data_IF_591470976785
#
_entry.id   IF_591470976785
#
_cell.length_a   1.000
_cell.length_b   1.000
_cell.length_c   1.000
_cell.angle_alpha   90.00
_cell.angle_beta   90.00
_cell.angle_gamma   90.00
#
_symmetry.space_group_name_H-M   'P 1'
#
loop_
_entity.id
_entity.type
_entity.pdbx_description
1 polymer ?
#
# COMPACT_ATOMS: atom_id res chain seq x y z
N UNK A 1 66.90 -57.24 -17.35
CA UNK A 1 66.74 -58.63 -16.95
C UNK A 1 65.75 -58.39 -15.84
N UNK A 2 64.62 -59.58 -15.58
CA UNK A 2 63.59 -59.62 -14.96
C UNK A 2 62.23 -58.85 -14.60
N UNK A 3 60.84 -58.95 -15.16
CA UNK A 3 59.76 -59.38 -14.85
C UNK A 3 59.35 -59.47 -13.31
N UNK A 4 58.53 -58.62 -12.79
CA UNK A 4 57.71 -59.39 -11.71
C UNK A 4 56.30 -58.35 -12.03
N UNK A 5 55.45 -59.40 -12.48
CA UNK A 5 54.03 -59.29 -12.91
C UNK A 5 53.49 -58.88 -11.08
N UNK A 6 52.83 -58.17 -11.21
CA UNK A 6 51.19 -57.87 -9.56
C UNK A 6 50.28 -57.83 -9.99
N UNK A 7 49.40 -58.97 -10.29
CA UNK A 7 47.77 -58.89 -10.49
C UNK A 7 47.09 -57.76 -8.81
N UNK A 8 46.53 -56.92 -9.43
CA UNK A 8 45.58 -56.39 -8.55
C UNK A 8 44.51 -56.29 -8.60
N UNK A 9 43.54 -56.81 -8.15
CA UNK A 9 42.00 -57.03 -8.32
C UNK A 9 41.58 -55.79 -8.34
N UNK A 10 40.59 -55.26 -9.07
CA UNK A 10 39.71 -54.17 -9.54
C UNK A 10 37.93 -54.63 -8.47
N UNK A 11 37.97 -54.34 -7.36
CA UNK A 11 36.62 -54.41 -6.43
C UNK A 11 36.02 -53.07 -7.44
N UNK A 12 34.76 -53.80 -7.84
CA UNK A 12 33.98 -52.72 -8.15
C UNK A 12 32.72 -52.70 -7.38
N UNK A 13 32.96 -51.42 -6.62
CA UNK A 13 31.96 -50.26 -5.71
C UNK A 13 30.63 -50.23 -6.39
N UNK A 14 29.74 -51.28 -6.90
CA UNK A 14 27.97 -50.46 -7.24
C UNK A 14 27.75 -49.35 -6.31
N UNK A 15 27.63 -48.40 -5.89
CA UNK A 15 27.19 -47.21 -5.54
C UNK A 15 25.68 -47.44 -6.10
N UNK A 16 24.72 -47.52 -5.80
CA UNK A 16 23.07 -47.35 -5.96
C UNK A 16 23.05 -46.01 -4.83
N UNK A 17 22.66 -45.02 -6.20
CA UNK A 17 22.51 -44.01 -5.52
C UNK A 17 20.80 -43.50 -5.45
N UNK A 18 20.27 -43.75 -4.40
CA UNK A 18 18.95 -43.75 -4.36
C UNK A 18 18.83 -41.98 -4.48
N UNK A 19 18.54 -41.47 -5.91
CA UNK A 19 17.94 -40.11 -6.01
C UNK A 19 16.49 -40.45 -4.94
N UNK A 20 16.85 -39.61 -3.94
CA UNK A 20 15.29 -39.17 -3.24
C UNK A 20 14.47 -37.85 -4.70
N UNK A 21 13.53 -38.58 -5.34
CA UNK A 21 12.59 -37.03 -5.86
C UNK A 21 12.44 -36.64 -4.59
N UNK A 22 13.18 -35.54 -4.65
CA UNK A 22 12.26 -34.22 -3.92
C UNK A 22 11.35 -33.50 -4.86
N UNK A 23 9.74 -34.58 -4.39
CA UNK A 23 8.47 -33.51 -5.33
C UNK A 23 8.53 -32.46 -4.53
N UNK A 24 8.57 -31.51 -5.74
CA UNK A 24 8.20 -30.09 -5.61
C UNK A 24 6.80 -29.94 -5.18
N UNK A 25 6.17 -28.88 -4.06
CA UNK A 25 5.37 -28.81 -3.44
C UNK A 25 4.27 -28.79 -4.76
N UNK A 26 3.37 -28.90 -5.16
CA UNK A 26 2.45 -29.02 -5.92
C UNK A 26 1.63 -27.82 -5.70
N UNK A 27 1.82 -27.06 -6.71
CA UNK A 27 1.24 -25.41 -6.55
C UNK A 27 -0.67 -25.79 -6.18
N UNK A 28 -0.90 -25.54 -5.29
CA UNK A 28 -2.45 -25.39 -5.13
C UNK A 28 -3.13 -25.00 -6.33
N UNK A 29 -3.69 -25.69 -6.87
CA UNK A 29 -4.26 -24.98 -7.92
C UNK A 29 -5.67 -24.09 -7.49
N UNK A 30 -5.64 -22.80 -8.40
CA UNK A 30 -6.72 -21.72 -7.86
C UNK A 30 -7.67 -22.03 -8.90
N UNK A 31 -9.19 -21.96 -8.42
CA UNK A 31 -9.93 -22.18 -8.89
C UNK A 31 -10.69 -21.34 -9.77
N UNK A 32 -11.40 -21.77 -10.56
CA UNK A 32 -12.31 -20.82 -11.31
C UNK A 32 -12.66 -19.59 -10.95
N UNK A 33 -12.50 -18.59 -11.35
CA UNK A 33 -13.02 -17.22 -10.35
C UNK A 33 -13.60 -16.00 -11.31
N UNK A 34 -14.21 -16.85 -12.58
CA UNK A 34 -14.68 -16.38 -13.95
C UNK A 34 -16.03 -16.16 -13.10
N UNK A 35 -16.40 -14.74 -13.46
CA UNK A 35 -17.39 -13.92 -13.05
C UNK A 35 -17.96 -13.90 -11.48
N UNK A 36 -16.76 -14.21 -10.46
CA UNK A 36 -17.28 -14.22 -9.28
C UNK A 36 -17.35 -11.87 -8.65
N UNK A 37 -17.73 -11.96 -7.87
CA UNK A 37 -18.11 -10.48 -7.58
C UNK A 37 -16.69 -10.17 -7.20
N UNK A 38 -16.00 -8.28 -8.00
CA UNK A 38 -15.25 -8.13 -7.33
C UNK A 38 -14.92 -6.66 -7.01
N UNK A 39 -15.09 -6.13 -6.00
CA UNK A 39 -15.17 -4.73 -5.34
C UNK A 39 -13.84 -4.29 -5.32
N UNK A 40 -13.58 -3.04 -6.23
CA UNK A 40 -12.64 -2.34 -5.75
C UNK A 40 -12.75 -1.07 -5.24
N UNK A 41 -12.20 -0.75 -3.83
CA UNK A 41 -12.17 0.50 -3.17
C UNK A 41 -10.93 0.89 -3.08
N UNK A 42 -11.00 2.56 -3.06
CA UNK A 42 -9.56 3.47 -2.82
C UNK A 42 -9.38 4.69 -3.09
N UNK A 43 -8.49 5.01 -3.23
CA UNK A 43 -7.71 6.63 -3.67
C UNK A 43 -7.23 6.27 -4.72
N UNK A 44 -6.11 7.24 -5.40
CA UNK A 44 -5.66 7.80 -6.70
C UNK A 44 -4.73 6.58 -7.59
N UNK A 45 -4.39 6.13 -6.13
CA UNK A 45 -3.29 4.97 -6.24
C UNK A 45 -3.88 3.45 -6.78
N UNK A 46 -4.92 3.05 -6.07
CA UNK A 46 -6.22 1.93 -6.63
C UNK A 46 -6.52 2.69 -8.35
N UNK A 47 -6.75 4.39 -8.20
CA UNK A 47 -7.82 4.31 -9.37
C UNK A 47 -6.72 5.03 -10.56
N UNK A 48 -5.53 4.68 -10.20
CA UNK A 48 -3.81 4.84 -10.95
C UNK A 48 -4.15 6.04 -11.60
N UNK A 49 -4.28 7.46 -10.71
CA UNK A 49 -4.30 8.57 -11.02
C UNK A 49 -3.07 9.06 -11.97
N UNK A 50 -3.38 9.40 -13.46
CA UNK A 50 -2.44 10.12 -14.08
C UNK A 50 -2.28 8.98 -15.67
N UNK A 51 -2.34 8.00 -15.32
CA UNK A 51 -2.80 6.97 -16.92
C UNK A 51 -3.84 7.50 -17.24
N UNK A 52 -3.73 6.48 -18.23
CA UNK A 52 -5.44 6.79 -19.28
C UNK A 52 -6.25 6.99 -18.90
N UNK A 53 -7.43 7.87 -18.64
CA UNK A 53 -8.78 7.51 -18.30
C UNK A 53 -9.65 6.75 -18.98
N UNK A 54 -10.51 5.67 -17.74
CA UNK A 54 -11.04 5.03 -18.07
C UNK A 54 -12.38 5.45 -18.75
N UNK A 55 -13.31 4.34 -19.40
CA UNK A 55 -14.51 5.31 -20.26
C UNK A 55 -15.64 5.49 -19.52
N UNK A 56 -15.07 4.25 -18.20
CA UNK A 56 -16.84 4.95 -17.18
C UNK A 56 -15.67 4.75 -15.74
N UNK A 57 -16.58 5.58 -15.27
CA UNK A 57 -15.88 5.86 -14.12
C UNK A 57 -17.36 6.21 -13.25
N UNK A 58 -16.84 6.24 -11.78
CA UNK A 58 -17.70 6.33 -10.23
C UNK A 58 -18.16 7.83 -10.43
N UNK A 59 -17.24 8.78 -11.21
CA UNK A 59 -17.89 10.03 -11.34
C UNK A 59 -17.11 10.53 -11.99
N UNK A 60 -17.42 12.05 -12.81
CA UNK A 60 -16.49 12.55 -13.60
C UNK A 60 -15.15 13.16 -12.48
N UNK A 61 -14.25 13.48 -12.98
CA UNK A 61 -12.81 13.78 -11.88
C UNK A 61 -12.43 12.67 -10.82
N UNK A 62 -13.06 11.53 -10.78
CA UNK A 62 -12.32 10.49 -9.89
C UNK A 62 -10.83 9.51 -10.73
N UNK A 63 -10.70 10.86 -12.07
CA UNK A 63 -9.44 10.12 -12.84
C UNK A 63 -8.96 8.67 -12.86
N UNK A 64 -9.61 7.73 -13.16
CA UNK A 64 -10.05 6.08 -12.98
C UNK A 64 -9.49 5.92 -13.89
N UNK A 65 -8.51 4.99 -14.00
CA UNK A 65 -8.09 4.96 -15.29
C UNK A 65 -8.16 2.92 -15.75
N UNK A 66 -8.58 2.35 -16.53
CA UNK A 66 -8.54 0.75 -16.96
C UNK A 66 -7.34 -0.05 -16.93
N UNK A 67 -5.88 1.19 -17.03
CA UNK A 67 -4.96 0.05 -16.73
C UNK A 67 -4.46 0.36 -15.24
N UNK A 68 -4.94 0.86 -14.39
CA UNK A 68 -5.32 0.19 -13.00
C UNK A 68 -5.05 -0.90 -12.41
N UNK A 69 -4.34 -0.96 -11.39
CA UNK A 69 -4.42 -2.85 -10.90
C UNK A 69 -5.59 -3.63 -10.67
N UNK A 70 -7.10 -2.61 -10.18
CA UNK A 70 -8.05 -3.83 -9.98
C UNK A 70 -8.30 -4.40 -11.19
N UNK A 71 -8.20 -3.50 -12.58
CA UNK A 71 -9.02 -4.06 -14.34
C UNK A 71 -7.81 -5.07 -14.04
N UNK A 72 -6.41 -4.77 -14.17
CA UNK A 72 -5.26 -6.18 -14.56
C UNK A 72 -5.65 -7.04 -13.50
N UNK A 73 -5.75 -7.39 -12.60
CA UNK A 73 -6.48 -8.45 -11.37
C UNK A 73 -7.42 -9.07 -11.82
N UNK A 74 -8.75 -8.36 -12.39
CA UNK A 74 -10.04 -8.74 -12.84
C UNK A 74 -10.27 -9.23 -14.32
N UNK A 75 -8.97 -8.78 -15.15
CA UNK A 75 -8.45 -9.16 -16.29
C UNK A 75 -7.91 -10.50 -16.12
N UNK A 76 -6.82 -10.78 -15.17
CA UNK A 76 -6.33 -11.92 -15.10
C UNK A 76 -6.85 -13.51 -14.00
N UNK A 77 -8.42 -12.52 -14.02
CA UNK A 77 -8.86 -14.46 -12.91
C UNK A 77 -10.30 -14.30 -13.65
N UNK A 78 -10.93 -13.23 -14.70
CA UNK A 78 -12.46 -13.15 -15.16
C UNK A 78 -13.13 -12.87 -14.21
N UNK A 79 -12.60 -11.82 -12.78
CA UNK A 79 -13.91 -11.42 -12.00
C UNK A 79 -14.70 -10.44 -13.26
N UNK A 80 -15.87 -10.35 -12.44
CA UNK A 80 -16.63 -9.42 -12.42
C UNK A 80 -16.14 -8.51 -11.57
N UNK A 81 -15.85 -7.17 -12.39
CA UNK A 81 -14.91 -5.92 -11.36
C UNK A 81 -16.30 -4.69 -11.27
N UNK A 82 -16.53 -3.86 -10.48
CA UNK A 82 -16.72 -2.78 -9.74
C UNK A 82 -15.53 -1.87 -8.87
N UNK A 83 -15.07 -1.26 -9.80
CA UNK A 83 -14.47 -0.57 -9.50
C UNK A 83 -14.67 0.79 -9.08
N UNK A 84 -14.68 1.25 -7.69
CA UNK A 84 -15.28 2.77 -7.32
C UNK A 84 -14.37 3.21 -6.75
N UNK A 85 -12.66 2.88 -6.76
CA UNK A 85 -11.83 3.96 -6.48
C UNK A 85 -11.86 4.97 -7.11
N UNK A 86 -11.50 6.52 -6.95
CA UNK A 86 -11.63 7.31 -6.85
C UNK A 86 -10.30 8.66 -6.57
N UNK A 87 -10.19 9.48 -7.40
CA UNK A 87 -8.76 10.10 -6.81
C UNK A 87 -9.22 10.91 -5.74
N UNK A 88 -8.20 10.96 -4.77
CA UNK A 88 -8.16 11.97 -3.66
C UNK A 88 -8.93 11.71 -2.87
N UNK A 89 -9.77 10.43 -2.49
CA UNK A 89 -10.33 9.51 -1.86
C UNK A 89 -9.78 9.63 -0.68
N UNK A 90 -10.42 10.09 0.70
CA UNK A 90 -10.02 9.26 2.23
C UNK A 90 -10.78 8.70 2.80
N UNK A 91 -10.65 7.92 3.75
CA UNK A 91 -11.32 6.86 4.53
C UNK A 91 -12.84 6.86 4.56
N UNK A 92 -13.24 8.11 4.93
CA UNK A 92 -14.69 8.57 4.82
C UNK A 92 -15.49 8.88 3.69
N UNK A 93 -14.71 8.65 2.41
CA UNK A 93 -15.56 8.37 1.22
C UNK A 93 -15.71 6.77 0.82
N UNK A 94 -14.61 6.05 1.75
CA UNK A 94 -15.03 4.59 1.15
C UNK A 94 -16.18 4.12 2.04
N UNK A 95 -16.65 5.00 3.61
CA UNK A 95 -17.19 4.28 4.74
C UNK A 95 -18.90 4.95 4.45
N UNK A 96 -18.71 6.37 4.38
CA UNK A 96 -20.19 7.13 4.79
C UNK A 96 -19.93 8.94 3.97
N UNK A 97 -19.54 9.37 3.53
CA UNK A 97 -19.36 10.77 3.06
C UNK A 97 -19.20 10.60 1.40
N UNK A 98 -19.72 10.80 0.82
CA UNK A 98 -19.95 10.90 -1.23
C UNK A 98 -18.90 11.91 -1.08
N UNK A 99 -18.01 11.80 -2.23
CA UNK A 99 -16.88 12.14 -2.59
C UNK A 99 -17.25 13.50 -3.75
N UNK A 100 -17.10 14.94 -3.72
CA UNK A 100 -17.44 15.99 -4.02
C UNK A 100 -15.59 16.17 -5.05
N UNK A 101 -15.82 15.68 -6.76
CA UNK A 101 -14.40 15.45 -7.26
C UNK A 101 -15.08 16.26 -9.01
N UNK A 102 -13.87 16.97 -8.87
CA UNK A 102 -14.09 17.72 -10.54
C UNK A 102 -15.67 17.81 -10.63
N UNK A 103 -16.43 18.68 -10.05
CA UNK A 103 -17.52 19.74 -10.04
C UNK A 103 -18.72 18.43 -9.98
N UNK A 104 -18.60 17.05 -9.94
CA UNK A 104 -19.34 16.12 -9.55
C UNK A 104 -19.26 15.51 -8.01
N UNK A 105 -20.04 14.25 -8.16
CA UNK A 105 -20.26 13.82 -7.08
C UNK A 105 -20.10 12.43 -6.95
N UNK A 106 -19.57 11.75 -6.40
CA UNK A 106 -19.00 10.14 -6.38
C UNK A 106 -19.93 9.82 -5.14
N UNK A 107 -20.19 8.25 -5.22
CA UNK A 107 -21.09 7.66 -4.17
C UNK A 107 -20.24 7.30 -3.23
N UNK A 108 -21.01 7.24 -1.96
CA UNK A 108 -20.05 6.36 -1.22
C UNK A 108 -19.52 5.32 -1.78
N UNK A 109 -18.19 4.74 -1.51
CA UNK A 109 -17.56 3.12 -2.55
C UNK A 109 -18.24 1.98 -1.67
N UNK A 110 -18.20 1.83 -0.59
CA UNK A 110 -18.66 0.51 -0.13
C UNK A 110 -20.33 0.55 -0.20
N UNK A 111 -20.92 1.83 -0.70
CA UNK A 111 -22.43 0.85 -1.49
C UNK A 111 -22.32 0.22 -2.51
N UNK A 112 -21.10 -0.08 -3.33
CA UNK A 112 -21.40 -1.30 -3.99
C UNK A 112 -21.08 -2.40 -3.34
N UNK A 113 -20.61 -3.14 -2.30
CA UNK A 113 -20.77 -4.07 -1.54
C UNK A 113 -22.29 -4.79 -0.83
N UNK A 114 -22.25 -5.78 -1.19
CA UNK A 114 -23.25 -6.73 -0.60
C UNK A 114 -23.22 -8.17 -0.07
N UNK A 115 -23.43 -8.76 -0.19
CA UNK A 115 -23.48 -10.03 0.61
C UNK A 115 -23.24 -11.00 -0.70
N UNK A 116 -23.15 -11.19 -1.35
CA UNK A 116 -22.70 -11.85 -2.80
C UNK A 116 -21.22 -11.55 -3.15
N UNK A 117 -20.92 -10.09 -2.62
CA UNK A 117 -19.48 -9.91 -2.77
C UNK A 117 -18.28 -10.88 -2.23
N UNK A 118 -17.38 -11.26 -3.71
CA UNK A 118 -16.29 -12.42 -3.17
C UNK A 118 -15.15 -11.99 -2.90
N UNK A 119 -14.66 -10.96 -3.57
CA UNK A 119 -13.55 -9.99 -3.14
C UNK A 119 -13.56 -8.61 -3.10
N UNK A 120 -12.67 -8.07 -2.42
CA UNK A 120 -12.59 -6.93 -2.00
C UNK A 120 -11.32 -6.21 -1.82
N UNK A 121 -10.60 -5.43 -2.72
CA UNK A 121 -9.32 -4.66 -2.69
C UNK A 121 -9.88 -3.12 -1.63
N UNK A 122 -8.83 -3.08 -0.93
CA UNK A 122 -8.73 -1.64 -0.59
C UNK A 122 -7.14 -1.08 -0.69
N UNK A 123 -7.17 0.43 -1.29
CA UNK A 123 -6.01 1.19 -1.43
C UNK A 123 -6.43 2.53 -0.84
N UNK A 124 -6.10 2.82 0.19
CA UNK A 124 -6.51 4.16 1.45
C UNK A 124 -6.01 4.47 2.46
N UNK A 125 -6.06 5.76 3.13
CA UNK A 125 -5.50 6.14 3.73
C UNK A 125 -3.92 7.22 3.52
N UNK A 126 -3.41 7.23 2.43
CA UNK A 126 -2.23 8.01 2.27
C UNK A 126 -3.27 10.03 2.29
N UNK A 127 -4.24 9.91 1.34
CA UNK A 127 -4.87 11.52 1.53
C UNK A 127 -5.40 11.66 3.28
N UNK A 128 -5.83 11.05 3.99
CA UNK A 128 -5.91 10.85 5.28
C UNK A 128 -4.80 12.10 6.21
N UNK A 129 -4.09 11.24 5.81
CA UNK A 129 -2.54 11.68 6.24
C UNK A 129 -2.09 13.00 5.39
N UNK A 130 -2.24 13.55 4.47
CA UNK A 130 -2.17 14.61 3.33
C UNK A 130 -1.07 14.23 2.99
N UNK A 131 -0.44 13.21 1.96
CA UNK A 131 0.84 13.05 1.83
C UNK A 131 0.81 13.24 0.75
N UNK A 132 0.26 14.06 -0.06
CA UNK A 132 -0.15 14.61 -1.75
C UNK A 132 0.50 15.91 -1.26
N UNK A 133 -0.33 16.68 -0.01
CA UNK A 133 0.00 18.03 0.56
C UNK A 133 1.27 18.08 0.77
N UNK A 134 1.94 17.16 1.58
CA UNK A 134 2.91 16.71 2.21
C UNK A 134 4.33 17.01 1.13
N UNK A 135 3.98 16.35 0.13
CA UNK A 135 4.88 16.01 -1.34
C UNK A 135 4.83 17.18 -2.10
N UNK A 136 4.34 18.17 -1.85
CA UNK A 136 4.33 19.56 -1.99
C UNK A 136 4.96 20.63 -1.60
N UNK A 137 4.92 20.52 -0.66
CA UNK A 137 5.77 21.50 0.51
C UNK A 137 6.96 20.69 0.94
N UNK A 138 7.37 20.23 0.36
CA UNK A 138 8.56 19.31 0.18
C UNK A 138 9.69 19.62 -0.63
N UNK A 139 8.65 19.91 -1.22
CA UNK A 139 9.67 20.54 -2.67
C UNK A 139 10.81 21.35 -2.90
N UNK A 140 12.17 21.16 -3.13
CA UNK A 140 12.95 22.28 -2.69
C UNK A 140 13.71 22.76 -3.95
N UNK A 141 14.19 24.00 -3.79
CA UNK A 141 14.71 24.68 -4.73
C UNK A 141 16.42 24.39 -5.28
N UNK A 142 16.87 23.63 -4.55
CA UNK A 142 17.85 23.10 -3.97
C UNK A 142 18.59 21.80 -3.21
N UNK A 143 19.54 20.93 -3.86
CA UNK A 143 19.69 19.94 -2.64
C UNK A 143 19.76 20.09 -1.36
N UNK A 144 20.18 21.50 -0.68
CA UNK A 144 20.23 21.48 0.60
C UNK A 144 19.26 22.85 1.07
N UNK A 145 18.03 22.80 0.09
CA UNK A 145 16.98 23.63 0.16
C UNK A 145 16.66 24.92 -0.40
N UNK A 146 16.06 25.78 -0.27
CA UNK A 146 14.68 25.77 0.88
C UNK A 146 13.64 25.31 -0.04
N UNK A 147 12.70 24.47 0.84
CA UNK A 147 11.68 24.23 0.66
C UNK A 147 10.43 24.83 0.13
N UNK A 148 9.33 24.19 -0.57
CA UNK A 148 8.17 25.22 -1.12
C UNK A 148 7.00 25.88 0.46
N UNK A 149 7.22 24.67 1.25
CA UNK A 149 5.81 24.79 1.79
C UNK A 149 6.33 25.02 3.33
N UNK A 150 5.58 26.22 4.24
CA UNK A 150 5.93 26.41 5.62
C UNK A 150 4.61 26.07 6.36
N UNK A 151 4.40 25.90 7.26
CA UNK A 151 3.61 25.55 8.02
C UNK A 151 3.58 26.73 9.35
N UNK A 152 4.88 27.25 9.65
CA UNK A 152 4.42 28.74 10.81
C UNK A 152 5.14 29.65 9.65
N UNK A 153 5.23 29.90 8.68
CA UNK A 153 5.31 31.07 7.50
C UNK A 153 6.92 31.63 7.49
N UNK A 154 7.92 30.95 7.78
CA UNK A 154 9.29 30.56 7.99
C UNK A 154 9.47 30.25 6.99
N UNK A 155 11.24 30.47 6.31
CA UNK A 155 11.95 29.54 5.69
C UNK A 155 12.62 28.35 6.23
N UNK A 156 12.22 27.21 5.56
CA UNK A 156 13.14 25.77 5.91
C UNK A 156 13.79 25.24 4.95
N UNK A 157 14.84 24.86 5.62
CA UNK A 157 16.14 23.84 4.45
C UNK A 157 15.39 22.58 4.07
N UNK A 158 14.87 21.91 5.02
CA UNK A 158 13.68 20.71 4.81
C UNK A 158 12.31 21.14 5.31
N UNK A 159 11.64 19.89 4.74
CA UNK A 159 10.26 19.57 5.79
C UNK A 159 10.63 18.97 6.98
N UNK A 160 12.01 18.29 7.26
CA UNK A 160 11.84 17.94 8.30
C UNK A 160 12.22 18.59 9.59
N UNK A 161 12.72 19.76 9.61
CA UNK A 161 12.37 21.06 10.27
C UNK A 161 11.01 21.09 11.17
N UNK A 162 9.41 21.03 10.18
CA UNK A 162 8.56 21.12 10.51
C UNK A 162 7.40 20.07 11.41
N UNK A 163 8.38 18.65 10.60
CA UNK A 163 7.59 17.62 11.43
C UNK A 163 8.58 17.03 12.56
N UNK A 164 9.86 16.83 12.54
CA UNK A 164 10.71 16.45 13.55
C UNK A 164 10.85 17.56 14.51
N UNK A 165 10.02 17.33 15.87
CA UNK A 165 9.66 18.14 17.31
C UNK A 165 10.79 17.16 18.22
N UNK A 166 11.99 17.84 18.49
CA UNK A 166 12.76 17.41 19.50
C UNK A 166 12.03 17.41 20.58
N UNK A 167 12.01 16.17 21.58
CA UNK A 167 11.81 16.38 22.87
C UNK A 167 12.65 16.04 23.74
N UNK A 168 12.50 16.25 25.48
CA UNK A 168 13.44 15.48 26.01
C UNK A 168 13.87 13.98 25.54
N UNK A 169 12.57 12.93 25.37
CA UNK A 169 12.67 11.57 25.16
C UNK A 169 13.66 11.20 23.83
N UNK A 170 13.68 12.35 22.99
CA UNK A 170 14.12 11.84 21.60
C UNK A 170 13.65 13.31 20.55
N UNK A 171 13.87 12.32 19.25
CA UNK A 171 12.92 13.95 18.11
C UNK A 171 11.95 12.76 17.89
N UNK A 172 10.76 13.59 17.42
CA UNK A 172 9.01 12.80 17.45
C UNK A 172 9.10 13.18 16.09
N UNK A 173 8.33 12.48 15.16
CA UNK A 173 7.99 12.70 14.11
C UNK A 173 6.30 12.94 14.02
N UNK A 174 5.84 14.01 13.87
CA UNK A 174 4.59 14.06 14.10
C UNK A 174 3.70 13.41 13.28
N UNK A 175 4.04 13.40 12.11
CA UNK A 175 3.26 12.61 10.91
C UNK A 175 2.77 10.76 11.56
N UNK A 176 3.94 10.54 12.11
CA UNK A 176 3.62 8.95 12.73
C UNK A 176 2.50 9.24 13.74
N UNK A 177 2.57 10.38 14.41
CA UNK A 177 1.30 10.37 15.48
C UNK A 177 0.15 10.79 15.00
N UNK A 178 0.35 11.52 13.54
CA UNK A 178 -1.10 11.88 12.72
C UNK A 178 -1.84 10.41 12.02
N UNK A 179 -0.69 9.21 12.26
CA UNK A 179 -0.98 8.29 11.56
C UNK A 179 -1.85 7.13 13.06
N UNK A 180 -1.31 7.34 13.60
CA UNK A 180 -1.59 6.35 15.26
C UNK A 180 -3.38 7.12 15.26
N UNK A 181 -3.42 8.23 15.16
CA UNK A 181 -5.06 9.22 15.94
C UNK A 181 -5.72 9.31 15.05
N UNK A 182 -5.55 9.20 13.70
CA UNK A 182 -6.16 9.53 12.46
C UNK A 182 -6.59 8.27 11.63
N UNK A 183 -5.44 8.20 10.87
CA UNK A 183 -5.67 7.00 10.04
C UNK A 183 -5.42 5.34 10.37
N UNK A 184 -4.95 4.76 11.60
CA UNK A 184 -4.90 4.02 12.10
C UNK A 184 -6.75 3.41 12.42
N UNK A 185 -7.65 4.32 13.61
CA UNK A 185 -8.76 4.29 14.24
C UNK A 185 -10.03 4.16 12.53
N UNK A 186 -9.83 4.96 11.47
CA UNK A 186 -10.09 5.22 10.43
C UNK A 186 -10.42 3.94 9.70
N UNK A 187 -9.06 3.50 9.71
CA UNK A 187 -9.01 2.65 8.79
C UNK A 187 -9.54 1.50 9.54
N UNK A 188 -9.55 1.11 10.97
CA UNK A 188 -10.26 -0.36 11.59
C UNK A 188 -11.71 -0.03 11.66
N UNK A 189 -12.63 0.81 11.60
CA UNK A 189 -13.62 1.36 11.27
C UNK A 189 -14.08 1.04 10.26
N UNK A 190 -13.63 1.58 8.64
CA UNK A 190 -13.22 0.86 7.85
C UNK A 190 -13.57 -0.15 7.07
N UNK A 191 -12.92 -1.18 7.86
CA UNK A 191 -12.48 -2.96 7.78
C UNK A 191 -14.13 -3.31 8.11
N UNK A 192 -14.12 -2.71 9.48
CA UNK A 192 -15.75 -3.37 10.06
C UNK A 192 -16.89 -3.22 9.21
N UNK A 193 -16.68 -1.72 8.37
CA UNK A 193 -18.03 -1.62 7.82
C UNK A 193 -18.32 -2.57 6.71
N UNK A 194 -16.85 -3.17 6.12
CA UNK A 194 -16.79 -3.68 4.96
C UNK A 194 -16.97 -4.75 5.32
N UNK A 195 -16.31 -5.64 6.48
CA UNK A 195 -16.96 -7.00 6.33
C UNK A 195 -18.37 -6.77 6.51
N UNK A 196 -18.82 -5.91 7.25
CA UNK A 196 -20.19 -6.34 7.74
C UNK A 196 -21.14 -5.95 6.29
N UNK A 197 -20.42 -5.22 5.53
CA UNK A 197 -21.85 -5.32 4.20
C UNK A 197 -21.54 -6.56 3.08
N UNK A 198 -19.89 -7.06 2.91
CA UNK A 198 -19.63 -8.36 2.50
C UNK A 198 -18.89 -9.60 3.33
N UNK A 199 -19.53 -10.16 4.28
CA UNK A 199 -19.61 -11.46 5.17
C UNK A 199 -19.03 -12.13 4.87
N UNK A 200 -18.95 -12.31 3.53
CA UNK A 200 -17.83 -13.97 2.86
C UNK A 200 -16.49 -13.52 1.75
N UNK A 201 -16.77 -11.74 1.43
CA UNK A 201 -15.51 -11.43 1.06
C UNK A 201 -14.17 -11.65 1.61
N UNK A 202 -13.39 -11.97 0.39
CA UNK A 202 -11.67 -12.13 0.94
C UNK A 202 -11.61 -10.48 1.30
N UNK A 203 -11.39 -9.92 1.91
CA UNK A 203 -10.54 -8.49 1.87
C UNK A 203 -9.11 -8.16 1.51
N UNK A 204 -8.66 -7.57 0.73
CA UNK A 204 -7.25 -7.37 0.55
C UNK A 204 -7.27 -6.11 1.16
N UNK A 205 -5.90 -5.32 1.54
CA UNK A 205 -5.94 -4.00 2.14
C UNK A 205 -4.26 -3.85 1.27
N UNK A 206 -4.69 -3.25 0.28
CA UNK A 206 -3.35 -2.84 -0.71
C UNK A 206 -2.37 -1.33 -0.20
N UNK A 207 -0.98 -1.49 0.38
CA UNK A 207 -0.39 -0.54 0.41
C UNK A 207 0.31 0.16 -0.36
N UNK A 208 1.18 1.31 -0.17
CA UNK A 208 1.46 2.20 -1.26
C UNK A 208 2.83 1.90 -1.74
N UNK A 209 3.15 1.36 -3.13
CA UNK A 209 4.38 1.65 -3.34
C UNK A 209 5.47 2.69 -3.49
N UNK A 210 6.69 2.49 -3.04
CA UNK A 210 8.00 3.35 -2.61
C UNK A 210 8.08 4.28 -3.01
N UNK A 211 7.37 5.87 -2.61
CA UNK A 211 7.86 7.26 -2.94
C UNK A 211 9.47 7.50 -2.13
N UNK A 212 9.76 6.76 -1.37
CA UNK A 212 11.46 7.43 -1.32
C UNK A 212 12.18 6.37 -0.93
N UNK A 213 13.33 5.94 -1.33
CA UNK A 213 14.14 5.30 -1.28
C UNK A 213 14.51 4.75 0.43
N UNK A 214 14.70 3.71 0.74
CA UNK A 214 15.56 3.64 1.71
C UNK A 214 17.05 4.08 2.03
N UNK A 215 18.10 4.02 2.95
CA UNK A 215 19.24 4.26 3.21
C UNK A 215 20.01 3.16 2.00
N UNK A 216 19.52 2.31 1.73
CA UNK A 216 20.38 1.55 1.07
C UNK A 216 20.69 1.91 -0.04
N UNK A 217 19.34 2.15 -0.69
CA UNK A 217 18.73 2.77 -2.39
C UNK A 217 19.63 3.78 -2.66
N UNK A 218 19.40 4.67 -1.60
CA UNK A 218 19.84 6.24 -1.79
C UNK A 218 21.25 6.40 -2.39
N UNK A 219 21.39 6.76 -3.87
CA UNK A 219 22.91 7.16 -4.05
C UNK A 219 23.66 8.00 -3.23
N UNK A 220 24.68 7.72 -3.57
CA UNK A 220 25.28 8.71 -2.33
C UNK A 220 25.77 10.79 -2.71
N UNK A 221 25.54 10.63 -3.71
CA UNK A 221 24.87 11.72 -3.56
C UNK A 221 23.76 12.48 -3.73
N UNK A 222 22.43 11.22 -3.18
CA UNK A 222 21.44 11.67 -3.13
C UNK A 222 20.41 11.71 -4.20
N UNK A 223 19.06 12.03 -4.01
CA UNK A 223 18.58 12.04 -5.19
C UNK A 223 17.80 13.27 -5.74
N UNK A 224 18.80 14.07 -5.37
CA UNK A 224 17.80 15.67 -5.97
C UNK A 224 17.98 15.49 -7.17
N UNK A 225 16.80 16.10 -7.86
CA UNK A 225 16.88 16.27 -9.07
C UNK A 225 16.01 17.75 -9.43
N UNK A 226 16.74 19.09 -9.95
CA UNK A 226 15.94 20.04 -10.59
C UNK A 226 14.39 20.10 -11.27
N UNK A 227 13.28 20.89 -11.04
CA UNK A 227 12.40 20.78 -11.68
C UNK A 227 12.99 21.27 -12.81
N UNK A 228 13.58 22.30 -12.76
CA UNK A 228 14.36 22.87 -14.33
C UNK A 228 15.78 22.23 -15.18
N UNK A 229 15.58 22.44 -16.26
CA UNK A 229 16.61 21.38 -17.50
C UNK A 229 17.04 22.12 -18.48
N UNK A 230 18.29 23.03 -18.65
CA UNK A 230 18.24 23.89 -19.45
C UNK A 230 17.32 25.06 -19.64
N UNK A 231 16.58 24.89 -20.26
CA UNK A 231 15.37 26.10 -20.57
C UNK A 231 14.03 26.00 -20.85
N UNK A 232 13.63 24.43 -20.11
CA UNK A 232 12.80 23.84 -19.82
C UNK A 232 12.72 22.84 -18.66
N UNK A 233 11.47 22.28 -18.38
CA UNK A 233 10.97 21.57 -17.63
C UNK A 233 11.49 20.06 -17.50
N UNK A 234 12.26 19.45 -16.22
CA UNK A 234 12.56 18.18 -16.05
C UNK A 234 11.57 17.65 -15.93
N UNK A 235 11.43 15.91 -16.91
CA UNK A 235 10.58 15.11 -16.77
C UNK A 235 11.07 14.00 -15.12
N UNK A 236 9.67 13.99 -14.90
CA UNK A 236 10.29 12.94 -13.95
C UNK A 236 11.48 13.45 -12.71
N UNK A 237 10.88 14.74 -12.30
CA UNK A 237 12.34 15.14 -11.43
C UNK A 237 11.64 14.67 -10.23
N UNK A 238 12.84 14.60 -9.11
CA UNK A 238 12.89 14.43 -7.44
C UNK A 238 13.37 15.49 -6.84
N UNK A 239 12.77 16.62 -6.68
CA UNK A 239 13.34 17.86 -5.79
C UNK A 239 12.87 17.38 -4.51
N UNK A 240 13.61 16.82 -3.91
CA UNK A 240 13.37 16.17 -2.65
C UNK A 240 15.09 16.75 -1.77
N UNK A 241 15.07 17.12 -1.02
CA UNK A 241 16.57 17.22 0.19
C UNK A 241 16.87 15.56 0.41
N UNK A 242 18.24 15.53 0.83
CA UNK A 242 18.63 14.02 1.16
C UNK A 242 17.41 13.27 2.65
N UNK A 243 17.59 14.92 3.37
CA UNK A 243 16.61 15.11 4.86
C UNK A 243 15.33 14.48 4.95
N UNK A 244 14.47 15.51 3.75
CA UNK A 244 13.50 14.90 3.06
C UNK A 244 13.02 13.74 2.73
N UNK A 245 13.97 12.70 2.03
CA UNK A 245 14.13 11.22 1.12
C UNK A 245 13.90 11.17 2.58
N UNK A 246 15.04 10.78 3.72
CA UNK A 246 14.71 10.23 4.72
C UNK A 246 13.56 10.26 5.63
N UNK A 247 13.00 11.63 5.79
CA UNK A 247 11.71 11.62 6.76
C UNK A 247 10.22 11.27 5.42
N UNK A 248 10.29 11.19 4.43
CA UNK A 248 9.37 10.47 3.61
C UNK A 248 9.17 8.89 3.82
N UNK A 249 10.39 8.62 3.76
CA UNK A 249 10.82 6.97 3.56
C UNK A 249 10.03 6.46 5.13
N UNK A 250 10.83 7.28 6.22
CA UNK A 250 10.42 6.68 7.50
C UNK A 250 9.15 7.29 7.93
N UNK A 251 7.96 7.75 7.28
CA UNK A 251 6.70 8.31 7.10
C UNK A 251 5.74 6.77 6.43
N UNK A 252 6.08 7.10 5.58
CA UNK A 252 5.46 5.42 4.79
C UNK A 252 5.99 4.53 5.24
N UNK A 253 7.31 3.68 6.15
CA UNK A 253 7.19 2.98 6.53
C UNK A 253 6.83 2.38 7.55
N UNK A 254 6.18 4.04 8.84
CA UNK A 254 5.16 3.74 9.80
C UNK A 254 3.93 3.90 9.01
N UNK A 255 3.55 4.04 8.55
CA UNK A 255 1.85 3.97 8.00
C UNK A 255 1.60 2.94 7.32
N UNK A 256 3.07 1.87 6.10
CA UNK A 256 2.48 0.46 5.86
C UNK A 256 2.51 -0.33 7.31
N UNK A 257 3.63 -0.32 8.27
CA UNK A 257 3.44 -1.32 9.27
C UNK A 257 1.83 -1.14 10.17
N UNK A 258 1.83 0.28 10.37
CA UNK A 258 0.56 0.56 10.79
C UNK A 258 -0.35 -0.23 10.50
N UNK A 259 -0.96 0.17 8.79
CA UNK A 259 -1.91 -0.64 7.93
C UNK A 259 -1.80 -2.03 8.01
N UNK A 260 -0.52 -2.82 7.97
CA UNK A 260 -0.68 -4.12 8.03
C UNK A 260 -1.61 -4.75 9.69
N UNK A 261 -0.91 -3.74 10.50
CA UNK A 261 -0.92 -4.22 11.99
C UNK A 261 -2.64 -3.96 11.96
N UNK A 262 -3.36 -2.97 11.65
CA UNK A 262 -4.69 -2.65 11.83
C UNK A 262 -5.96 -3.40 10.68
N UNK A 263 -5.10 -4.07 9.45
CA UNK A 263 -5.53 -5.08 8.78
C UNK A 263 -5.65 -6.32 9.37
N UNK A 264 -4.37 -6.96 9.78
CA UNK A 264 -4.02 -8.19 10.27
C UNK A 264 -5.32 -8.32 11.74
N UNK A 265 -4.81 -7.15 12.27
CA UNK A 265 -6.08 -7.45 13.62
C UNK A 265 -7.82 -7.15 13.06
N UNK A 266 -8.10 -7.27 12.29
CA UNK A 266 -9.64 -7.17 11.42
C UNK A 266 -9.72 -8.70 10.78
N UNK A 267 -8.47 -9.58 10.26
CA UNK A 267 -8.67 -11.05 10.39
C UNK A 267 -8.77 -10.74 8.43
N UNK A 268 -8.26 -9.52 7.99
CA UNK A 268 -8.07 -9.37 6.58
C UNK A 268 -6.69 -9.72 6.01
N UNK A 269 -6.48 -9.83 4.90
CA UNK A 269 -5.00 -9.75 4.26
C UNK A 269 -4.47 -8.20 4.15
N UNK A 270 -3.18 -8.04 4.24
CA UNK A 270 -2.40 -6.77 3.60
C UNK A 270 -1.56 -6.99 3.18
N UNK A 271 -1.50 -6.53 1.69
CA UNK A 271 -0.25 -6.57 0.71
C UNK A 271 0.22 -5.26 0.86
N UNK A 272 1.59 -5.28 1.53
CA UNK A 272 2.53 -4.49 1.51
C UNK A 272 3.65 -4.34 -0.03
N UNK A 273 3.42 -3.25 -0.76
CA UNK A 273 4.55 -2.87 -1.91
C UNK A 273 5.77 -2.43 -1.37
N UNK A 274 5.62 -2.06 -0.04
CA UNK A 274 7.09 -1.08 0.17
C UNK A 274 8.37 -1.22 -0.23
N UNK A 275 8.32 -2.92 0.56
CA UNK A 275 9.88 -3.19 0.57
C UNK A 275 10.25 -3.43 -0.94
N UNK A 276 9.46 -4.19 -1.67
CA UNK A 276 9.84 -4.49 -3.03
C UNK A 276 9.85 -3.45 -3.60
N UNK A 277 9.70 -2.29 -3.73
CA UNK A 277 9.85 -1.21 -4.44
C UNK A 277 10.93 -0.23 -4.07
N UNK A 278 11.23 -0.31 -3.13
CA UNK A 278 12.03 0.68 -2.55
C UNK A 278 13.22 1.24 -3.96
N UNK A 279 13.85 -0.01 -4.35
CA UNK A 279 15.09 0.40 -5.70
C UNK A 279 14.34 1.30 -6.77
N UNK A 280 12.62 0.85 -6.52
CA UNK A 280 12.03 1.37 -7.85
C UNK A 280 11.37 2.76 -7.99
N UNK A 281 11.86 3.64 -6.96
CA UNK A 281 11.25 4.97 -6.54
C UNK A 281 11.53 5.97 -7.49
N UNK A 282 11.26 7.19 -7.67
CA UNK A 282 11.39 8.21 -8.51
C UNK A 282 13.17 9.00 -8.22
N UNK A 283 14.03 8.42 -7.56
CA UNK A 283 15.05 8.45 -7.04
C UNK A 283 16.05 7.59 -8.25
N UNK A 284 15.32 6.73 -8.71
CA UNK A 284 16.01 5.82 -9.81
C UNK A 284 14.82 5.96 -11.12
N UNK A 285 14.88 6.88 -11.99
CA UNK A 285 13.88 7.30 -12.76
C UNK A 285 13.62 6.75 -14.42
N UNK A 286 15.11 5.39 -13.98
CA UNK A 286 15.16 4.56 -15.53
C UNK A 286 14.44 3.52 -15.45
N UNK A 287 13.78 2.55 -13.37
CA UNK A 287 13.37 1.67 -13.43
C UNK A 287 12.41 2.11 -12.43
N UNK A 288 11.47 3.30 -12.34
CA UNK A 288 10.50 3.77 -11.23
C UNK A 288 9.30 2.99 -11.52
N UNK A 289 8.51 2.64 -10.67
CA UNK A 289 7.46 2.38 -10.74
C UNK A 289 6.17 3.82 -10.38
N UNK A 290 7.27 5.07 -9.75
CA UNK A 290 6.24 5.88 -9.49
C UNK A 290 6.84 7.18 -10.69
N UNK A 291 6.07 8.31 -10.52
CA UNK A 291 6.34 9.22 -11.40
C UNK A 291 6.95 10.28 -10.21
N UNK A 292 7.79 10.36 -11.17
CA UNK A 292 8.73 11.59 -10.58
C UNK A 292 7.95 13.08 -11.02
N UNK A 293 7.84 14.24 -10.05
CA UNK A 293 7.51 15.73 -10.57
C UNK A 293 8.16 16.18 -11.97
N UNK A 294 6.93 16.71 -12.28
CA UNK A 294 7.30 17.35 -14.13
C UNK A 294 6.35 18.84 -13.98
N UNK A 295 6.77 19.76 -14.46
CA UNK A 295 5.78 21.01 -14.17
C UNK A 295 5.71 20.71 -15.89
N UNK A 296 4.53 21.47 -15.59
CA UNK A 296 3.21 21.43 -17.04
C UNK A 296 2.51 23.06 -17.19
N UNK A 297 2.67 23.10 -18.29
CA UNK A 297 1.77 24.65 -18.55
C UNK A 297 0.36 24.14 -19.66
N UNK A 298 -0.12 22.58 -19.57
CA UNK A 298 -1.53 22.34 -20.06
C UNK A 298 -2.38 22.87 -19.12
N UNK A 299 -3.63 22.68 -19.97
CA UNK A 299 -4.38 22.85 -19.31
C UNK A 299 -5.22 22.30 -17.98
N UNK A 300 -4.98 20.70 -17.82
CA UNK A 300 -5.13 19.93 -17.74
C UNK A 300 -4.24 19.92 -16.15
N UNK A 301 -2.89 20.49 -16.08
CA UNK A 301 -1.86 20.18 -14.97
C UNK A 301 -2.49 20.82 -13.50
N UNK A 302 -2.22 20.09 -12.53
CA UNK A 302 -2.49 20.22 -10.96
C UNK A 302 -2.18 21.42 -10.91
N UNK A 303 -3.19 22.82 -9.76
CA UNK A 303 -2.57 23.97 -10.13
C UNK A 303 -1.53 23.87 -8.80
N UNK A 304 -0.54 24.09 -8.72
CA UNK A 304 0.30 24.60 -6.97
C UNK A 304 0.28 26.07 -7.12
N UNK A 305 0.42 26.12 -5.70
CA UNK A 305 0.39 27.41 -4.83
C UNK A 305 1.67 28.52 -5.53
N UNK A 306 1.05 29.63 -5.39
CA UNK A 306 2.23 30.17 -5.92
C UNK A 306 2.83 30.38 -7.06
N UNK A 307 2.54 29.07 -8.45
CA UNK A 307 2.74 29.27 -9.98
C UNK A 307 1.54 29.96 -10.31
N UNK A 308 1.96 31.39 -10.78
CA UNK A 308 0.71 32.10 -11.34
C UNK A 308 0.10 31.54 -12.72
N UNK A 309 0.74 30.37 -13.52
CA UNK A 309 0.23 29.93 -14.56
C UNK A 309 1.08 28.51 -14.56
N UNK A 310 0.36 27.33 -15.38
CA UNK A 310 0.84 26.22 -15.10
C UNK A 310 0.62 25.33 -14.06
N UNK A 311 1.60 24.07 -14.28
CA UNK A 311 1.29 23.46 -12.32
C UNK A 311 1.77 22.20 -12.51
N UNK A 312 1.58 21.02 -12.05
CA UNK A 312 2.21 19.78 -11.65
C UNK A 312 1.69 18.26 -13.08
N UNK A 313 2.07 17.98 -13.77
CA UNK A 313 1.44 17.21 -14.42
C UNK A 313 0.90 15.87 -13.69
N UNK A 314 -0.83 15.75 -14.04
CA UNK A 314 -1.22 14.93 -13.28
C UNK A 314 -0.43 13.23 -13.41
N UNK A 315 -0.84 12.60 -12.72
CA UNK A 315 0.21 11.10 -12.30
C UNK A 315 1.89 11.24 -11.37
N UNK A 316 2.13 12.74 -10.94
CA UNK A 316 3.32 13.09 -10.02
C UNK A 316 2.92 12.12 -9.19
N UNK A 317 4.00 11.61 -8.58
CA UNK A 317 4.36 11.09 -7.10
C UNK A 317 3.32 9.88 -7.21
N UNK A 318 2.45 9.49 -8.51
CA UNK A 318 1.97 8.14 -8.00
C UNK A 318 1.62 7.33 -9.16
N UNK A 319 1.69 5.57 -8.96
CA UNK A 319 2.03 4.90 -10.11
C UNK A 319 2.15 4.81 -11.72
N UNK A 320 3.49 4.21 -12.38
CA UNK A 320 3.14 4.32 -13.85
C UNK A 320 2.47 3.28 -14.33
N UNK A 321 2.73 3.10 -15.42
CA UNK A 321 2.01 1.71 -15.89
C UNK A 321 2.71 0.23 -15.60
N UNK A 322 4.20 0.64 -15.00
CA UNK A 322 4.88 -0.15 -14.20
C UNK A 322 4.65 -0.78 -13.15
N UNK A 323 4.35 0.73 -12.50
CA UNK A 323 3.90 0.22 -11.15
C UNK A 323 2.40 0.06 -10.87
N UNK A 324 1.34 -0.19 -11.90
CA UNK A 324 0.73 -0.81 -12.01
C UNK A 324 0.09 -2.13 -12.01
N UNK A 325 0.88 -2.64 -12.65
CA UNK A 325 1.76 -3.79 -13.00
C UNK A 325 2.00 -4.63 -11.80
N UNK A 326 2.95 -4.06 -11.40
CA UNK A 326 3.85 -4.45 -10.17
C UNK A 326 2.78 -4.78 -9.01
N UNK A 327 1.92 -3.70 -9.01
CA UNK A 327 0.90 -3.83 -7.84
C UNK A 327 -0.12 -4.78 -8.26
N UNK A 328 -0.55 -4.77 -9.33
CA UNK A 328 -1.73 -6.27 -10.05
C UNK A 328 -0.56 -7.42 -9.54
N UNK A 329 0.66 -7.49 -9.57
CA UNK A 329 1.39 -9.00 -9.80
C UNK A 329 1.06 -9.58 -7.92
N UNK A 330 1.47 -8.31 -6.76
CA UNK A 330 1.28 -8.80 -5.73
C UNK A 330 0.01 -8.84 -5.17
N UNK A 331 -0.81 -8.20 -6.09
CA UNK A 331 -2.82 -8.38 -5.50
C UNK A 331 -3.27 -9.92 -5.91
N UNK A 332 -2.16 -10.39 -7.54
CA UNK A 332 -2.86 -11.63 -8.20
C UNK A 332 -1.86 -12.36 -7.44
N UNK A 333 -1.30 -12.56 -6.51
CA UNK A 333 -0.69 -13.16 -5.94
C UNK A 333 -1.21 -13.79 -4.54
N UNK A 334 -1.26 -12.57 -3.86
CA UNK A 334 -2.62 -12.68 -2.77
C UNK A 334 -3.99 -13.70 -2.71
N UNK A 335 -4.36 -13.24 -3.88
CA UNK A 335 -5.75 -13.82 -4.55
C UNK A 335 -5.95 -15.29 -4.73
N UNK A 336 -4.40 -15.45 -5.57
CA UNK A 336 -3.86 -16.87 -5.55
C UNK A 336 -4.21 -18.03 -4.11
N UNK A 337 -3.19 -16.87 -3.17
CA UNK A 337 -2.97 -17.77 -1.97
C UNK A 337 -4.43 -17.70 -1.26
N UNK A 338 -5.40 -16.69 -1.41
CA UNK A 338 -6.66 -16.61 -0.58
C UNK A 338 -7.59 -17.54 -1.15
N UNK A 339 -7.90 -17.47 -2.66
CA UNK A 339 -8.37 -18.59 -2.81
C UNK A 339 -7.94 -20.20 -3.75
N UNK A 340 -6.99 -20.16 -3.16
CA UNK A 340 -5.99 -21.74 -3.33
C UNK A 340 -6.90 -22.80 -2.43
N UNK A 341 -7.56 -23.67 -3.13
CA UNK A 341 -8.24 -25.13 -2.91
C UNK A 341 -7.44 -25.76 -1.50
N UNK A 342 -7.66 -25.99 -0.33
CA UNK A 342 -6.75 -26.53 0.88
C UNK A 342 -6.62 -27.94 -0.52
N UNK A 343 -5.06 -28.58 -0.14
CA UNK A 343 -4.61 -29.59 -0.23
C UNK A 343 -5.05 -31.01 -0.06
N UNK A 344 -5.55 -31.61 -0.75
CA UNK A 344 -6.94 -32.58 -0.11
C UNK A 344 -6.00 -33.92 0.37
N UNK A 345 -6.56 -33.36 1.78
CA UNK A 345 -6.05 -34.43 2.85
C UNK A 345 -5.32 -35.76 2.48
N UNK A 346 -3.86 -36.45 2.30
CA UNK A 346 -4.20 -37.90 1.58
C UNK A 346 -4.74 -38.63 2.09
N UNK A 347 -5.64 -39.21 1.70
CA UNK A 347 -6.87 -40.31 2.11
C UNK A 347 -5.69 -40.99 2.75
N UNK A 348 -5.94 -41.80 4.14
CA UNK A 348 -5.23 -42.68 5.13
C UNK A 348 -5.52 -43.86 3.75
N UNK A 349 -3.71 -44.36 3.81
CA UNK A 349 -3.93 -45.65 3.04
C UNK A 349 -4.39 -46.52 3.82
N UNK A 350 -5.67 -47.43 4.18
CA UNK A 350 -6.20 -48.17 4.80
C UNK A 350 -4.53 -49.80 5.01
N UNK A 351 -3.96 -49.94 5.32
CA UNK A 351 -2.74 -50.76 5.47
C UNK A 351 -3.94 -51.61 5.73
N UNK A 352 -3.49 -52.69 5.27
CA UNK A 352 -4.51 -54.01 5.14
C UNK A 352 -4.40 -54.22 6.77
N UNK A 353 -5.30 -54.67 7.39
CA UNK A 353 -5.11 -55.31 9.14
C UNK A 353 -4.93 -56.67 8.63
N UNK A 354 -4.03 -56.93 9.62
CA UNK A 354 -3.37 -58.44 9.53
C UNK A 354 -4.43 -59.12 9.61
N UNK A 355 -4.95 -60.48 9.17
CA UNK A 355 -5.68 -61.76 9.40
C UNK A 355 -5.43 -62.55 10.40
N UNK A 356 -6.69 -62.25 11.96
CA UNK A 356 -6.32 -62.37 12.80
C UNK A 356 -6.00 -64.15 12.55
N UNK A 357 -4.74 -64.34 13.28
CA UNK A 357 -4.82 -66.15 13.61
C UNK A 357 -5.39 -66.31 14.98
N UNK A 358 -6.44 -67.30 14.44
CA UNK A 358 -7.06 -68.13 15.77
C UNK A 358 -6.18 -68.61 16.40
N UNK A 359 -6.04 -68.40 18.17
CA UNK A 359 -5.93 -68.83 19.29
C UNK A 359 -6.70 -68.88 20.37
N UNK A 360 -6.70 -69.88 21.13
CA UNK A 360 -7.99 -70.17 21.58
C UNK A 360 -8.47 -69.27 23.23
N UNK A 361 -9.62 -69.02 23.35
CA UNK A 361 -10.03 -68.68 25.17
C UNK A 361 -9.66 -69.15 26.07
N UNK A 362 -9.38 -68.18 27.08
CA UNK A 362 -10.21 -68.92 28.21
C UNK A 362 -11.23 -67.54 28.59
N UNK A 363 -12.20 -68.03 29.25
CA UNK A 363 -13.31 -67.92 30.37
C UNK A 363 -13.21 -66.76 31.06
N UNK A 364 -14.67 -66.10 31.63
CA UNK A 364 -14.91 -65.03 32.48
C UNK A 364 -14.51 -64.85 33.76
N UNK A 365 -14.71 -63.80 34.18
CA UNK A 365 -14.98 -63.43 35.99
C UNK A 365 -14.58 -61.99 36.38
N UNK A 366 -15.45 -60.81 37.01
CA UNK A 366 -16.56 -60.80 36.73
C UNK A 366 -16.05 -58.87 36.91
N UNK A 367 -17.42 -58.17 36.89
CA UNK A 367 -18.06 -57.12 37.33
C UNK A 367 -17.40 -56.61 38.83
N UNK A 368 -17.37 -55.42 39.09
CA UNK A 368 -17.79 -54.69 40.05
C UNK A 368 -18.07 -53.00 39.54
N UNK A 369 -19.25 -52.56 39.77
CA UNK A 369 -20.21 -51.67 39.73
C UNK A 369 -19.12 -50.39 40.82
N UNK A 370 -19.62 -48.97 39.90
CA UNK A 370 -20.04 -48.16 40.96
C UNK A 370 -19.53 -46.71 40.43
N UNK A 371 -20.44 -46.15 39.86
CA UNK A 371 -20.36 -44.19 39.69
C UNK A 371 -20.75 -43.57 40.94
N UNK A 372 -19.96 -42.16 41.19
CA UNK A 372 -20.83 -40.88 41.05
C UNK A 372 -20.28 -40.05 40.21
N UNK A 373 -21.47 -39.29 39.82
CA UNK A 373 -21.53 -37.70 39.16
C UNK A 373 -21.21 -37.37 40.17
N UNK A 374 -20.55 -35.66 39.84
CA UNK A 374 -19.88 -34.90 40.36
C UNK A 374 -20.39 -33.81 39.92
N UNK A 375 -21.73 -33.16 40.55
CA UNK A 375 -22.26 -32.10 39.52
C UNK A 375 -21.19 -30.44 40.19
N UNK A 376 -21.19 -29.84 39.25
CA UNK A 376 -20.54 -28.66 39.14
C UNK A 376 -21.34 -27.42 38.54
N UNK A 377 -21.65 -26.72 40.26
CA UNK A 377 -22.48 -25.33 40.44
C UNK A 377 -22.36 -24.38 39.43
N UNK A 378 -22.79 -22.98 38.79
CA UNK A 378 -22.53 -22.13 38.18
C UNK A 378 -22.35 -20.80 39.12
N UNK A 379 -20.83 -20.19 38.17
CA UNK A 379 -20.62 -19.40 38.86
C UNK A 379 -21.42 -17.87 38.19
N UNK A 380 -21.89 -16.81 39.33
CA UNK A 380 -22.58 -15.50 38.89
C UNK A 380 -21.61 -14.72 38.44
N UNK A 381 -22.77 -14.04 37.78
CA UNK A 381 -22.90 -13.12 36.36
C UNK A 381 -22.86 -11.78 37.46
N UNK A 382 -21.64 -10.91 37.20
CA UNK A 382 -21.20 -9.51 37.72
C UNK A 382 -21.73 -8.73 36.49
N UNK A 383 -23.04 -8.02 37.14
CA UNK A 383 -23.78 -6.99 36.04
C UNK A 383 -22.85 -6.14 35.72
N UNK A 384 -22.21 -5.58 35.08
CA UNK A 384 -21.70 -3.90 34.72
C UNK A 384 -22.80 -3.07 34.51
N UNK A 385 -22.83 -2.14 35.47
CA UNK A 385 -23.79 -0.83 35.29
C UNK A 385 -23.00 -0.01 34.50
N UNK A 386 -24.68 0.57 33.09
CA UNK A 386 -23.93 1.43 32.50
C UNK A 386 -23.65 2.92 32.50
N UNK A 387 -21.98 2.98 32.47
CA UNK A 387 -21.48 4.94 32.53
C UNK A 387 -22.55 5.45 31.65
N UNK A 388 -23.22 6.51 32.00
CA UNK A 388 -24.09 7.58 31.51
C UNK A 388 -23.16 8.13 30.52
N UNK A 389 -23.61 8.55 29.53
CA UNK A 389 -23.22 9.05 27.77
C UNK A 389 -22.83 10.59 28.67
N UNK A 390 -21.57 10.75 27.94
CA UNK A 390 -21.14 12.13 27.90
C UNK A 390 -21.72 12.50 26.68
N UNK A 391 -21.89 13.75 26.92
CA UNK A 391 -22.85 14.87 25.84
C UNK A 391 -21.81 15.23 24.57
N UNK A 392 -22.61 15.09 23.65
CA UNK A 392 -21.79 15.56 22.49
C UNK A 392 -21.16 17.21 22.34
N UNK A 393 -20.23 17.34 22.65
CA UNK A 393 -19.78 18.63 22.28
C UNK A 393 -19.26 18.74 20.83
N UNK A 394 -20.31 19.50 20.07
CA UNK A 394 -19.89 19.93 18.64
C UNK A 394 -18.59 20.22 18.32
N UNK A 395 -17.65 19.49 17.46
CA UNK A 395 -16.63 19.87 17.04
C UNK A 395 -16.69 21.11 15.94
N UNK A 396 -15.98 21.83 16.47
CA UNK A 396 -15.86 23.49 15.51
C UNK A 396 -15.22 23.10 14.03
N UNK A 397 -15.95 23.40 13.02
CA UNK A 397 -15.47 22.98 11.70
C UNK A 397 -14.75 23.83 11.85
N UNK A 398 -13.17 23.56 12.14
CA UNK A 398 -11.85 24.13 11.64
C UNK A 398 -11.58 24.67 10.09
N UNK A 399 -12.02 25.87 10.12
CA UNK A 399 -11.87 26.21 8.50
C UNK A 399 -10.96 25.87 7.95
N UNK A 400 -10.19 25.06 7.36
CA UNK A 400 -9.13 25.18 6.32
C UNK A 400 -8.52 26.53 6.76
N UNK A 401 -7.09 26.65 6.62
CA UNK A 401 -6.71 27.89 7.22
C UNK A 401 -6.01 28.37 6.02
N UNK A 402 -6.75 29.78 5.54
CA UNK A 402 -6.19 29.77 3.84
C UNK A 402 -4.84 30.28 4.11
N UNK A 403 -4.12 29.23 3.35
CA UNK A 403 -2.56 29.54 3.18
C UNK A 403 -2.38 30.56 2.16
N UNK A 404 -2.87 31.22 2.23
CA UNK A 404 -2.62 33.08 1.29
C UNK A 404 -1.54 33.77 1.76
N UNK A 405 -0.76 33.71 3.51
CA UNK A 405 -0.18 34.25 3.14
C UNK A 405 1.20 34.08 3.10
N UNK A 406 1.71 32.82 3.22
CA UNK A 406 3.29 32.39 3.51
C UNK A 406 3.55 32.27 2.16
N UNK A 407 3.18 32.30 0.58
CA UNK A 407 3.75 32.11 -0.89
C UNK A 407 4.50 33.01 -1.21
N UNK A 408 4.32 34.45 -0.85
CA UNK A 408 4.85 35.63 -2.32
C UNK A 408 6.55 35.42 -1.78
N UNK A 409 7.23 34.45 -0.97
CA UNK A 409 8.87 34.67 -0.89
C UNK A 409 9.50 33.65 -2.00
N UNK A 410 8.74 32.16 -1.88
CA UNK A 410 8.97 31.38 -2.85
C UNK A 410 8.87 31.74 -4.55
N UNK A 411 7.43 32.15 -4.33
CA UNK A 411 7.11 32.57 -6.10
C UNK A 411 7.89 33.42 -6.80
N UNK A 412 8.25 34.75 -5.27
CA UNK A 412 9.40 35.90 -5.85
C UNK A 412 10.67 35.33 -5.86
N UNK A 413 11.52 34.10 -5.35
CA UNK A 413 12.46 33.62 -5.71
C UNK A 413 12.91 32.85 -7.08
N UNK A 414 11.34 31.96 -7.56
CA UNK A 414 11.52 31.51 -8.82
C UNK A 414 11.00 31.95 -9.85
N UNK A 415 10.52 33.38 -9.89
CA UNK A 415 10.27 34.33 -10.45
C UNK A 415 11.66 35.63 -10.41
N UNK A 416 12.40 35.88 -9.57
CA UNK A 416 13.75 36.30 -9.91
C UNK A 416 14.44 35.47 -10.83
N UNK A 417 14.96 34.24 -10.39
CA UNK A 417 15.56 32.78 -11.06
C UNK A 417 15.42 33.28 -13.17
N UNK A 418 14.14 33.27 -13.10
CA UNK A 418 13.49 33.20 -14.04
C UNK A 418 13.72 34.62 -14.75
N UNK A 419 13.36 35.86 -14.03
CA UNK A 419 13.93 36.90 -15.10
C UNK A 419 15.50 37.55 -15.07
N UNK A 420 16.12 36.92 -13.92
CA UNK A 420 17.43 36.79 -14.40
C UNK A 420 18.59 35.97 -14.84
N UNK A 421 17.52 35.12 -15.83
CA UNK A 421 18.64 34.04 -16.61
C UNK A 421 17.70 34.67 -18.01
N UNK A 422 16.64 35.39 -18.43
CA UNK A 422 15.80 36.19 -18.91
C UNK A 422 16.52 37.29 -19.49
N UNK A 423 17.25 37.88 -18.50
CA UNK A 423 18.22 38.93 -18.44
C UNK A 423 19.48 38.93 -19.09
N UNK A 424 20.20 37.97 -18.76
CA UNK A 424 21.18 37.03 -18.92
C UNK A 424 21.29 36.65 -20.52
N UNK A 425 20.32 35.99 -20.57
CA UNK A 425 20.17 35.86 -21.84
C UNK A 425 19.98 36.80 -23.12
N UNK A 426 19.32 38.10 -22.86
CA UNK A 426 19.09 39.28 -23.35
C UNK A 426 20.40 40.09 -23.80
N UNK A 427 21.26 39.56 -22.67
CA UNK A 427 22.84 39.75 -22.70
C UNK A 427 24.17 39.44 -23.60
N UNK A 428 23.44 38.49 -23.71
CA UNK A 428 24.24 37.40 -24.79
C UNK A 428 23.98 37.08 -26.32
N UNK A 429 22.81 38.21 -26.64
CA UNK A 429 22.51 38.52 -28.10
C UNK A 429 22.42 39.47 -28.20
N UNK A 430 22.82 40.76 -27.70
CA UNK A 430 23.50 41.83 -27.97
C UNK A 430 24.96 42.46 -27.60
#
# INVERSE_FOLDING_TARGET
MRRLLSTGAVLAVLAVSAMAAIAAPASAAVPDLTGRSYVSLGDSYAAAWGLPLAATQPAAGCDQSDENYPHLVADEFGFDLDDRSCGGAVIANVVDTPQSVGGATAPVQSDALDADTDLVTLTIGGNDLGFWQLGQMCIAATAGGPVAGSLDGNVHASCAEQFVVNTPAGPVNTLETQIDQTVAPALSAALADIEARAPHAKIIVVGYPALAPDAAHTPSGGCYTSLLQGLGFRTNAYPYTNTDVELLHATQAYLDDTMAQVTEASGATYVSLLADSVAHTPCNPRDSYVNGITLSLAPDSVPVSGLPVGGIKKGAIHPNAAGAAFTSTKVSDAVRELFAEPDPTPTPTITPTPTPTDDPSPSPSPSTTESPSASVSPVPSTSATPVAAATTGALATTGTPSVAGAIGIGAAMLLVGIAMTLLLLRRAHS
#
